data_IF_737520519695
#
_entry.id   IF_737520519695
#
_cell.length_a   1.000
_cell.length_b   1.000
_cell.length_c   1.000
_cell.angle_alpha   90.00
_cell.angle_beta   90.00
_cell.angle_gamma   90.00
#
_symmetry.space_group_name_H-M   'P 1'
#
loop_
_entity.id
_entity.type
_entity.pdbx_description
1 polymer ?
#
# COMPACT_ATOMS: atom_id res chain seq x y z
N UNK A 1 28.24 -29.33 83.39
CA UNK A 1 27.59 -29.56 84.59
C UNK A 1 26.71 -27.87 83.57
N UNK A 2 25.39 -27.86 84.31
CA UNK A 2 24.65 -26.86 84.83
C UNK A 2 24.26 -26.18 83.40
N UNK A 3 22.88 -26.69 83.01
CA UNK A 3 21.66 -25.54 83.17
C UNK A 3 21.67 -24.28 82.00
N UNK A 4 20.44 -23.72 81.39
CA UNK A 4 19.43 -24.38 81.37
C UNK A 4 18.24 -23.22 80.32
N UNK A 5 17.63 -23.48 79.55
CA UNK A 5 16.23 -24.20 79.70
C UNK A 5 15.27 -23.43 78.57
N UNK A 6 14.01 -24.06 78.35
CA UNK A 6 12.92 -23.55 77.43
C UNK A 6 12.86 -23.15 76.23
N UNK A 7 12.15 -23.50 75.08
CA UNK A 7 10.41 -23.67 75.42
C UNK A 7 9.49 -25.02 74.18
N UNK A 8 8.50 -25.53 74.70
CA UNK A 8 7.72 -26.43 74.06
C UNK A 8 6.13 -25.77 74.15
N UNK A 9 5.23 -26.09 73.50
CA UNK A 9 4.76 -27.16 72.58
C UNK A 9 3.65 -27.19 71.60
N UNK A 10 3.37 -28.10 70.83
CA UNK A 10 2.28 -28.74 70.24
C UNK A 10 1.24 -27.78 69.23
N UNK A 11 0.92 -29.08 68.26
CA UNK A 11 -0.01 -28.87 67.72
C UNK A 11 -0.71 -27.74 67.01
N UNK A 12 -0.87 -28.47 65.30
CA UNK A 12 -2.24 -27.66 64.38
C UNK A 12 -2.52 -28.43 62.96
N UNK A 13 -2.14 -29.61 63.01
CA UNK A 13 -2.06 -30.07 61.75
C UNK A 13 -2.70 -31.20 61.61
N UNK A 14 -4.07 -30.39 61.07
CA UNK A 14 -5.35 -31.52 60.47
C UNK A 14 -5.95 -30.62 59.42
N UNK A 15 -6.62 -29.65 59.65
CA UNK A 15 -7.41 -28.79 59.00
C UNK A 15 -6.64 -28.07 57.56
N UNK A 16 -5.86 -27.81 57.79
CA UNK A 16 -5.42 -26.57 56.16
C UNK A 16 -5.53 -28.08 54.45
N UNK A 17 -5.73 -29.00 54.71
CA UNK A 17 -5.91 -29.45 53.02
C UNK A 17 -6.91 -29.65 52.42
N UNK A 18 -8.06 -29.14 53.12
CA UNK A 18 -9.54 -28.89 52.25
C UNK A 18 -10.06 -27.75 51.63
N UNK A 19 -9.43 -26.54 52.47
CA UNK A 19 -9.71 -25.33 51.87
C UNK A 19 -9.01 -25.01 50.86
N UNK A 20 -7.97 -25.00 50.30
CA UNK A 20 -6.86 -25.22 49.20
C UNK A 20 -7.70 -25.08 47.99
N UNK A 21 -8.09 -27.08 48.04
CA UNK A 21 -8.72 -27.47 47.09
C UNK A 21 -10.25 -26.35 46.34
N UNK A 22 -11.01 -25.97 47.52
CA UNK A 22 -12.19 -25.24 46.42
C UNK A 22 -11.95 -23.47 46.20
N UNK A 23 -10.69 -23.05 46.64
CA UNK A 23 -10.87 -21.81 46.43
C UNK A 23 -9.89 -21.41 44.88
N UNK A 24 -9.24 -22.73 45.00
CA UNK A 24 -8.24 -22.70 43.32
C UNK A 24 -9.15 -23.43 42.15
N UNK A 25 -10.49 -24.25 42.61
CA UNK A 25 -11.34 -24.17 41.12
C UNK A 25 -12.19 -22.63 40.81
N UNK A 26 -12.86 -22.56 41.88
CA UNK A 26 -13.71 -21.61 41.74
C UNK A 26 -13.74 -20.31 41.56
N UNK A 27 -12.02 -19.81 41.70
CA UNK A 27 -10.99 -18.54 40.99
C UNK A 27 -10.55 -18.97 39.83
N UNK A 28 -11.02 -20.23 38.88
CA UNK A 28 -10.49 -20.33 37.46
C UNK A 28 -11.62 -19.98 36.19
N UNK A 29 -12.48 -20.03 37.11
CA UNK A 29 -13.94 -20.48 35.86
C UNK A 29 -14.19 -18.93 35.88
N UNK A 30 -14.42 -18.49 37.08
CA UNK A 30 -14.95 -16.90 36.91
C UNK A 30 -13.99 -15.75 36.77
N UNK A 31 -12.23 -15.48 36.72
CA UNK A 31 -11.40 -15.37 36.27
C UNK A 31 -11.22 -15.62 34.81
N UNK A 32 -11.41 -16.57 34.38
CA UNK A 32 -12.18 -17.11 32.39
C UNK A 32 -13.01 -16.05 31.87
N UNK A 33 -14.40 -16.19 32.64
CA UNK A 33 -15.31 -15.68 32.21
C UNK A 33 -15.16 -14.06 32.00
N UNK A 34 -14.40 -13.44 32.98
CA UNK A 34 -14.56 -12.66 33.10
C UNK A 34 -13.28 -11.66 32.29
N UNK A 35 -12.74 -12.69 31.76
CA UNK A 35 -11.45 -12.01 30.86
C UNK A 35 -11.88 -12.59 29.85
N UNK A 36 -12.68 -13.19 29.71
CA UNK A 36 -13.79 -13.28 28.82
C UNK A 36 -14.33 -12.51 27.97
N UNK A 37 -14.96 -11.86 28.83
CA UNK A 37 -15.92 -10.52 29.04
C UNK A 37 -15.29 -9.21 28.48
N UNK A 38 -14.26 -8.95 29.42
CA UNK A 38 -13.38 -7.88 29.59
C UNK A 38 -12.58 -7.58 28.15
N UNK A 39 -12.27 -8.67 27.81
CA UNK A 39 -11.82 -8.85 26.25
C UNK A 39 -12.55 -8.58 24.78
N UNK A 40 -13.75 -9.19 25.26
CA UNK A 40 -14.62 -8.88 24.55
C UNK A 40 -15.19 -7.26 24.61
N UNK A 41 -15.89 -6.94 25.77
CA UNK A 41 -16.28 -5.31 26.10
C UNK A 41 -14.81 -4.51 25.15
N UNK A 42 -13.77 -4.46 25.87
CA UNK A 42 -12.33 -4.38 25.29
C UNK A 42 -12.55 -3.85 23.58
N UNK A 43 -12.83 -5.33 23.21
CA UNK A 43 -13.03 -5.39 21.45
C UNK A 43 -13.77 -4.29 20.95
N UNK A 44 -15.41 -4.53 22.18
CA UNK A 44 -16.40 -3.35 21.33
C UNK A 44 -15.99 -1.91 21.62
N UNK A 45 -15.49 -1.41 22.63
CA UNK A 45 -14.95 -0.39 22.98
C UNK A 45 -14.22 0.11 21.92
N UNK A 46 -13.23 -0.69 21.84
CA UNK A 46 -12.35 -0.18 21.12
C UNK A 46 -12.68 -0.53 19.20
N UNK A 47 -13.69 -1.08 18.58
CA UNK A 47 -14.67 -0.80 18.00
C UNK A 47 -15.39 0.56 17.65
N UNK A 48 -16.22 0.76 19.14
CA UNK A 48 -16.66 2.29 19.33
C UNK A 48 -15.56 3.39 18.23
N UNK A 49 -14.71 3.33 19.56
CA UNK A 49 -13.85 4.40 19.49
C UNK A 49 -13.13 4.41 17.82
N UNK A 50 -12.62 3.45 17.04
CA UNK A 50 -12.51 3.20 16.06
C UNK A 50 -13.63 3.81 14.65
N UNK A 51 -14.79 3.55 15.00
CA UNK A 51 -16.14 3.64 14.23
C UNK A 51 -16.22 5.22 14.35
N UNK A 52 -15.81 5.98 15.19
CA UNK A 52 -15.48 7.66 15.42
C UNK A 52 -14.18 8.45 14.16
N UNK A 53 -13.19 7.44 14.04
CA UNK A 53 -12.14 7.56 13.20
C UNK A 53 -11.92 6.83 11.72
N UNK A 54 -12.91 6.17 11.57
CA UNK A 54 -12.68 4.68 10.65
C UNK A 54 -12.95 5.89 9.24
N UNK A 55 -12.41 5.26 7.95
CA UNK A 55 -12.37 6.37 7.39
C UNK A 55 -13.46 6.16 6.21
N UNK A 56 -14.37 6.96 5.42
CA UNK A 56 -15.08 6.28 4.37
C UNK A 56 -14.67 5.74 2.96
N UNK A 57 -15.32 4.41 2.86
CA UNK A 57 -15.02 4.19 2.00
C UNK A 57 -15.96 4.34 0.83
N UNK A 58 -16.03 4.09 -0.47
CA UNK A 58 -16.42 4.57 -1.69
C UNK A 58 -17.51 3.40 -1.77
N UNK A 59 -16.88 2.40 -1.64
CA UNK A 59 -17.83 1.02 -1.55
C UNK A 59 -18.04 0.26 -0.36
N UNK A 60 -18.65 -0.21 0.11
CA UNK A 60 -18.67 -1.73 1.74
C UNK A 60 -17.57 -2.08 1.63
N UNK A 61 -16.54 -2.49 2.75
CA UNK A 61 -15.90 -3.73 2.53
C UNK A 61 -16.61 -4.87 2.40
N UNK A 62 -16.23 -6.13 1.90
CA UNK A 62 -16.38 -7.52 2.26
C UNK A 62 -15.90 -7.83 3.70
N UNK A 63 -16.80 -7.46 4.72
CA UNK A 63 -16.54 -7.82 6.44
C UNK A 63 -16.52 -8.84 6.14
N UNK A 64 -17.57 -10.03 5.64
CA UNK A 64 -17.63 -11.15 6.09
C UNK A 64 -16.64 -12.16 5.21
N UNK A 65 -16.02 -11.80 3.93
CA UNK A 65 -15.11 -12.26 3.46
C UNK A 65 -13.40 -11.96 4.28
N UNK A 66 -13.35 -11.07 4.42
CA UNK A 66 -12.24 -10.31 5.84
C UNK A 66 -12.06 -11.35 6.87
N UNK A 67 -13.27 -11.52 7.53
CA UNK A 67 -13.58 -12.04 9.07
C UNK A 67 -13.59 -13.61 8.57
N UNK A 68 -14.03 -14.05 7.83
CA UNK A 68 -13.25 -15.81 7.39
C UNK A 68 -11.92 -15.99 6.79
N UNK A 69 -11.19 -15.10 6.41
CA UNK A 69 -10.19 -15.24 5.64
C UNK A 69 -9.10 -14.49 7.15
N UNK A 70 -9.24 -14.36 7.99
CA UNK A 70 -8.50 -13.48 8.72
C UNK A 70 -7.38 -14.89 9.52
N UNK A 71 -7.66 -15.88 9.96
CA UNK A 71 -6.85 -17.02 10.28
C UNK A 71 -5.86 -17.26 8.98
N UNK A 72 -6.17 -17.65 7.74
CA UNK A 72 -5.78 -17.54 6.76
C UNK A 72 -4.67 -16.68 6.55
N UNK A 73 -4.86 -15.41 6.56
CA UNK A 73 -4.02 -14.36 6.10
C UNK A 73 -3.08 -14.51 7.48
N UNK A 74 -3.41 -14.21 8.81
CA UNK A 74 -2.45 -14.70 10.02
C UNK A 74 -1.27 -15.20 9.69
N UNK A 75 -1.71 -16.93 9.25
CA UNK A 75 -0.67 -17.94 8.52
C UNK A 75 0.27 -17.63 7.11
N UNK A 76 -0.33 -17.06 6.53
CA UNK A 76 0.53 -16.76 5.07
C UNK A 76 1.18 -15.08 5.68
N UNK A 77 1.27 -14.15 6.65
CA UNK A 77 1.82 -13.17 7.44
C UNK A 77 3.04 -13.70 8.44
N UNK A 78 2.50 -14.93 9.27
CA UNK A 78 3.26 -15.04 9.69
C UNK A 78 5.16 -15.66 9.45
N UNK A 79 5.28 -15.76 8.27
CA UNK A 79 6.50 -16.32 7.43
C UNK A 79 7.10 -14.19 7.72
N UNK A 80 6.49 -13.54 8.06
CA UNK A 80 7.14 -12.14 7.45
C UNK A 80 7.00 -11.00 8.72
N UNK A 81 6.42 -11.83 9.58
CA UNK A 81 6.22 -10.54 10.90
C UNK A 81 7.45 -11.18 11.49
N UNK A 82 8.70 -10.80 10.86
CA UNK A 82 10.33 -10.24 11.42
C UNK A 82 10.08 -10.82 13.03
N UNK A 83 10.67 -9.44 13.61
CA UNK A 83 10.95 -9.68 15.01
C UNK A 83 8.90 -10.07 15.67
N UNK A 84 8.06 -9.65 15.36
CA UNK A 84 6.26 -9.81 15.78
C UNK A 84 6.14 -11.21 15.86
N UNK A 85 7.04 -12.40 15.01
CA UNK A 85 6.44 -13.44 14.76
C UNK A 85 6.08 -14.36 16.36
N UNK A 86 6.64 -14.07 17.66
CA UNK A 86 6.17 -14.91 18.50
C UNK A 86 5.40 -14.02 19.00
N UNK A 87 4.87 -12.74 18.32
CA UNK A 87 3.47 -12.18 19.19
C UNK A 87 2.15 -11.91 17.90
N UNK A 88 2.37 -12.93 16.94
CA UNK A 88 1.47 -12.80 15.98
C UNK A 88 0.03 -12.42 16.38
N UNK A 89 -0.45 -13.46 16.67
CA UNK A 89 -1.85 -13.07 17.53
C UNK A 89 -2.34 -12.22 18.61
N UNK A 90 -1.02 -11.30 19.48
CA UNK A 90 -1.40 -10.36 20.21
C UNK A 90 -1.65 -9.32 18.76
N UNK A 91 -0.71 -9.09 18.11
CA UNK A 91 -0.83 -7.61 17.14
C UNK A 91 -1.54 -7.70 16.13
N UNK A 92 -2.06 -8.82 15.25
CA UNK A 92 -3.19 -9.24 14.86
C UNK A 92 -4.22 -9.08 14.76
N UNK A 93 -5.22 -8.27 15.54
CA UNK A 93 -6.49 -8.37 16.28
C UNK A 93 -7.20 -7.91 15.80
N UNK A 94 -7.31 -6.83 14.47
CA UNK A 94 -7.97 -6.43 13.52
C UNK A 94 -7.97 -7.30 12.04
N UNK A 95 -9.47 -7.52 11.79
CA UNK A 95 -9.69 -8.10 10.63
C UNK A 95 -9.82 -7.34 9.28
N UNK A 96 -9.84 -6.04 9.74
CA UNK A 96 -10.25 -4.99 8.82
C UNK A 96 -9.50 -3.73 8.90
N UNK A 97 -9.38 -3.03 7.42
CA UNK A 97 -8.17 -1.93 7.63
C UNK A 97 -8.67 -0.79 9.07
N UNK A 98 -7.39 -0.26 9.29
CA UNK A 98 -7.86 0.92 10.23
C UNK A 98 -6.30 2.28 10.16
N UNK A 99 -7.05 2.99 10.12
CA UNK A 99 -5.96 4.18 9.62
C UNK A 99 -7.32 5.73 9.48
N UNK A 100 -6.96 6.55 9.33
CA UNK A 100 -7.93 7.96 9.29
C UNK A 100 -7.23 8.38 8.44
N UNK A 101 -8.45 9.43 7.81
CA UNK A 101 -8.31 10.88 6.60
C UNK A 101 -8.78 11.46 7.15
N UNK A 102 -8.57 12.15 8.29
CA UNK A 102 -9.01 13.27 9.28
C UNK A 102 -8.17 14.32 8.70
N UNK A 103 -6.83 14.11 8.31
CA UNK A 103 -5.74 15.08 7.90
C UNK A 103 -5.59 15.12 6.38
N UNK A 104 -6.37 14.58 5.77
CA UNK A 104 -6.08 14.78 3.73
C UNK A 104 -7.42 15.68 3.76
N UNK A 105 -6.32 16.88 2.96
CA UNK A 105 -6.64 17.98 2.31
C UNK A 105 -6.43 17.92 0.66
N UNK A 106 -7.77 17.48 0.21
CA UNK A 106 -8.03 17.33 -1.43
C UNK A 106 -8.64 18.47 -1.78
N UNK A 107 -7.75 19.27 -2.87
CA UNK A 107 -7.72 20.39 -3.67
C UNK A 107 -7.52 20.12 -4.95
N UNK A 108 -8.52 21.04 -6.33
CA UNK A 108 -7.85 20.93 -7.06
C UNK A 108 -6.59 22.31 -7.14
N UNK A 109 -6.10 22.42 -8.18
CA UNK A 109 -4.57 23.12 -8.39
C UNK A 109 -4.97 25.00 -8.44
N UNK A 110 -6.36 25.43 -8.84
CA UNK A 110 -6.84 26.38 -8.28
C UNK A 110 -7.07 26.74 -6.73
N UNK A 111 -7.23 26.18 -6.16
CA UNK A 111 -7.52 25.95 -4.68
C UNK A 111 -8.74 25.42 -4.33
N UNK A 112 -9.54 25.06 -5.07
CA UNK A 112 -11.36 25.03 -4.86
C UNK A 112 -10.67 23.10 -4.02
N UNK A 113 -11.22 23.45 -3.04
CA UNK A 113 -11.79 22.00 -2.35
C UNK A 113 -12.27 21.19 -2.65
N UNK A 114 -11.93 19.85 -2.34
CA UNK A 114 -12.79 18.88 -2.43
C UNK A 114 -13.35 17.73 -1.24
N UNK A 115 -14.07 17.22 -0.81
CA UNK A 115 -14.40 16.27 0.44
C UNK A 115 -13.72 14.86 -0.41
N UNK A 116 -13.79 13.83 0.55
CA UNK A 116 -13.60 12.82 -0.05
C UNK A 116 -14.78 12.37 -1.12
N UNK A 117 -15.85 12.32 -0.41
CA UNK A 117 -17.25 11.98 -1.22
C UNK A 117 -17.02 12.39 -2.14
N UNK A 118 -17.09 13.62 -2.61
CA UNK A 118 -16.69 14.13 -3.77
C UNK A 118 -16.19 13.04 -4.83
N UNK A 119 -14.71 12.90 -4.69
CA UNK A 119 -13.58 12.44 -5.17
C UNK A 119 -14.25 11.06 -5.63
N UNK A 120 -14.47 10.59 -4.51
CA UNK A 120 -15.17 9.20 -4.21
C UNK A 120 -16.75 8.82 -5.70
N UNK A 121 -17.21 9.91 -5.58
CA UNK A 121 -18.27 9.54 -6.45
C UNK A 121 -17.63 9.79 -7.98
N UNK A 122 -17.10 10.92 -8.12
CA UNK A 122 -16.09 10.75 -9.64
C UNK A 122 -15.22 9.48 -9.95
N UNK A 123 -14.83 8.97 -8.53
CA UNK A 123 -13.72 7.54 -9.13
C UNK A 123 -15.57 6.24 -9.85
N UNK A 124 -16.10 6.19 -8.58
CA UNK A 124 -16.98 5.34 -8.87
C UNK A 124 -17.97 5.49 -10.28
N UNK A 125 -18.06 6.78 -10.56
CA UNK A 125 -18.95 6.89 -12.43
C UNK A 125 -17.60 6.41 -13.12
N UNK A 126 -16.40 6.28 -13.01
CA UNK A 126 -15.92 6.02 -14.26
C UNK A 126 -16.04 3.97 -14.14
N UNK A 127 -16.28 3.54 -13.08
CA UNK A 127 -16.53 1.76 -13.04
C UNK A 127 -17.86 1.77 -14.21
N UNK A 128 -17.78 0.66 -15.08
CA UNK A 128 -18.03 -0.21 -15.78
C UNK A 128 -18.16 -1.49 -15.59
N UNK A 129 -19.72 -2.26 -16.13
CA UNK A 129 -20.19 -3.39 -16.11
C UNK A 129 -18.62 -4.55 -16.42
N UNK A 130 -18.20 -5.38 -15.70
CA UNK A 130 -16.81 -5.92 -15.96
C UNK A 130 -15.37 -5.59 -15.62
N UNK A 131 -15.91 -4.27 -15.36
CA UNK A 131 -14.17 -3.04 -15.19
C UNK A 131 -14.61 -2.75 -14.05
N UNK A 132 -14.10 -3.12 -12.56
CA UNK A 132 -14.84 -2.82 -11.46
C UNK A 132 -13.46 -1.64 -10.87
N UNK A 133 -12.14 -2.17 -11.68
CA UNK A 133 -11.04 -0.41 -11.00
C UNK A 133 -11.75 0.51 -11.88
N UNK A 134 -11.63 1.54 -11.08
CA UNK A 134 -11.80 3.16 -12.00
C UNK A 134 -10.91 4.04 -12.46
N UNK A 135 -11.02 4.49 -13.34
CA UNK A 135 -9.92 5.39 -14.30
C UNK A 135 -9.64 6.42 -13.66
N UNK A 136 -8.64 6.16 -12.45
CA UNK A 136 -8.51 7.32 -11.17
C UNK A 136 -6.79 6.81 -11.01
N UNK A 137 -5.91 7.95 -10.98
CA UNK A 137 -4.73 7.51 -11.37
C UNK A 137 -4.07 7.89 -9.56
N UNK A 138 -3.01 7.44 -9.28
CA UNK A 138 -2.75 7.72 -7.28
C UNK A 138 -0.92 7.70 -8.02
N UNK A 139 -0.08 9.16 -7.69
CA UNK A 139 1.27 8.84 -7.20
C UNK A 139 1.78 9.42 -5.83
N UNK A 140 2.38 9.36 -5.36
CA UNK A 140 3.13 9.58 -3.93
C UNK A 140 4.49 10.20 -4.69
N UNK A 141 4.58 11.79 -4.13
CA UNK A 141 5.46 12.76 -4.61
C UNK A 141 6.69 12.38 -3.64
N UNK A 142 8.15 13.14 -4.13
CA UNK A 142 8.88 12.43 -2.98
C UNK A 142 8.93 13.45 -1.90
N UNK A 143 8.77 12.88 -1.00
CA UNK A 143 9.13 13.15 0.70
C UNK A 143 10.30 14.49 0.79
N UNK A 144 11.67 14.30 0.03
CA UNK A 144 12.71 14.75 0.06
C UNK A 144 12.74 16.17 -0.57
N UNK A 145 13.62 16.34 -2.18
CA UNK A 145 13.95 17.35 -2.49
C UNK A 145 11.84 17.11 -3.53
N UNK A 146 11.81 18.33 -4.05
CA UNK A 146 10.41 18.75 -4.56
C UNK A 146 10.52 18.98 -6.05
N UNK A 147 12.11 19.65 -6.39
CA UNK A 147 12.08 19.67 -7.87
C UNK A 147 12.04 17.73 -8.60
N UNK A 148 10.82 18.50 -9.25
CA UNK A 148 10.64 17.57 -10.13
C UNK A 148 12.03 17.06 -11.33
N UNK A 149 12.28 15.55 -11.39
CA UNK A 149 13.20 15.83 -12.54
C UNK A 149 12.82 14.90 -13.87
N UNK A 150 13.70 14.36 -15.15
CA UNK A 150 12.88 14.73 -16.20
C UNK A 150 12.01 13.09 -16.08
N UNK A 151 12.48 12.17 -15.79
CA UNK A 151 12.17 10.74 -15.83
C UNK A 151 10.98 11.00 -14.85
N UNK A 152 10.36 11.74 -13.54
CA UNK A 152 9.21 11.71 -13.02
C UNK A 152 7.98 12.83 -13.94
N UNK A 153 8.71 13.77 -15.24
CA UNK A 153 7.92 14.12 -15.84
C UNK A 153 7.43 13.42 -17.41
N UNK A 154 8.54 12.54 -17.66
CA UNK A 154 7.63 11.84 -18.97
C UNK A 154 6.80 10.50 -18.12
N UNK A 155 7.03 10.24 -16.98
CA UNK A 155 6.00 9.73 -15.91
C UNK A 155 4.42 10.03 -15.68
N UNK A 156 4.47 11.08 -15.10
CA UNK A 156 3.06 11.80 -15.36
C UNK A 156 2.92 12.19 -16.58
N UNK A 157 3.24 12.51 -17.91
CA UNK A 157 3.04 12.37 -18.61
C UNK A 157 2.48 11.34 -19.70
N UNK A 158 3.00 10.05 -19.03
CA UNK A 158 2.78 9.16 -19.65
C UNK A 158 1.11 8.38 -18.78
N UNK A 159 0.84 8.84 -17.85
CA UNK A 159 -0.44 8.40 -17.47
C UNK A 159 -1.46 9.78 -18.35
N UNK A 160 -1.02 10.57 -17.84
CA UNK A 160 -2.00 11.94 -18.42
C UNK A 160 -2.19 11.80 -20.09
N UNK A 161 -1.24 11.14 -20.46
CA UNK A 161 -1.76 11.33 -21.93
C UNK A 161 -1.85 9.50 -22.57
N UNK A 162 -1.38 8.42 -22.03
CA UNK A 162 -1.39 7.17 -22.07
C UNK A 162 -2.68 6.33 -21.45
N UNK A 163 -2.62 6.09 -20.19
CA UNK A 163 -4.14 5.94 -19.20
C UNK A 163 -5.18 6.89 -19.78
N UNK A 164 -4.82 8.31 -19.50
CA UNK A 164 -5.87 9.53 -19.47
C UNK A 164 -7.08 8.98 -18.56
N UNK A 165 -6.33 9.33 -17.15
CA UNK A 165 -7.28 9.17 -15.93
C UNK A 165 -8.80 10.36 -16.10
N UNK A 166 -9.46 10.03 -15.39
CA UNK A 166 -10.28 10.75 -14.66
C UNK A 166 -10.05 11.82 -14.08
N UNK A 167 -9.47 11.38 -13.02
CA UNK A 167 -8.58 11.81 -12.04
C UNK A 167 -7.28 11.32 -11.60
N UNK A 168 -6.20 12.05 -11.83
CA UNK A 168 -5.15 11.85 -11.12
C UNK A 168 -4.28 12.82 -9.89
N UNK A 169 -4.44 11.80 -8.71
CA UNK A 169 -4.35 12.44 -7.49
C UNK A 169 -3.03 12.12 -7.13
N UNK A 170 -2.06 13.58 -6.99
CA UNK A 170 -1.12 13.58 -6.55
C UNK A 170 -0.69 13.83 -4.90
N UNK A 171 -0.12 12.80 -4.37
CA UNK A 171 -0.12 12.87 -3.01
C UNK A 171 1.08 13.39 -2.38
N UNK A 172 1.13 14.12 -1.63
CA UNK A 172 2.50 14.82 -1.25
C UNK A 172 2.14 15.23 0.34
N UNK A 173 3.23 15.06 1.40
CA UNK A 173 3.46 16.02 2.44
C UNK A 173 3.27 18.02 2.52
N UNK A 174 2.87 18.23 3.62
CA UNK A 174 3.14 19.52 4.08
C UNK A 174 4.44 19.93 3.53
N UNK A 175 4.03 21.28 2.98
CA UNK A 175 5.37 21.82 2.14
C UNK A 175 5.70 21.39 1.09
N UNK A 176 5.42 19.83 0.60
CA UNK A 176 6.23 19.43 -0.53
C UNK A 176 5.65 19.76 -1.70
N UNK A 177 5.25 20.40 -2.26
CA UNK A 177 4.32 20.71 -3.18
C UNK A 177 5.66 20.70 -4.53
N UNK A 178 5.40 19.77 -5.83
CA UNK A 178 6.16 19.75 -6.72
C UNK A 178 6.62 21.05 -7.51
N UNK A 179 7.77 21.12 -7.88
CA UNK A 179 8.47 22.27 -8.10
C UNK A 179 9.02 22.03 -9.48
N UNK A 180 10.11 23.12 -10.11
CA UNK A 180 10.73 22.82 -11.15
C UNK A 180 11.02 22.87 -12.43
N UNK A 181 11.15 23.12 -13.81
CA UNK A 181 11.25 23.06 -15.19
C UNK A 181 10.55 21.87 -15.63
N UNK A 182 10.84 20.88 -14.84
CA UNK A 182 9.89 19.47 -15.37
C UNK A 182 8.38 19.52 -14.72
N UNK A 183 8.36 20.04 -13.08
CA UNK A 183 6.67 20.05 -13.26
C UNK A 183 6.15 21.25 -14.08
N UNK A 184 6.48 22.54 -14.61
CA UNK A 184 6.38 23.59 -15.21
C UNK A 184 6.34 22.63 -16.98
N UNK A 185 6.84 21.77 -17.21
CA UNK A 185 6.45 21.41 -17.88
C UNK A 185 5.08 20.45 -17.67
N UNK A 186 5.02 19.52 -16.61
CA UNK A 186 3.24 18.82 -16.88
C UNK A 186 2.73 19.58 -17.06
N UNK A 187 2.37 20.37 -16.37
CA UNK A 187 1.23 21.69 -15.88
C UNK A 187 0.83 22.37 -17.55
N UNK A 188 2.15 22.73 -18.42
CA UNK A 188 2.12 23.10 -19.35
C UNK A 188 1.44 22.36 -20.66
N UNK A 189 1.69 20.61 -20.46
CA UNK A 189 0.68 19.90 -21.22
C UNK A 189 -1.13 19.39 -21.27
N UNK A 190 -1.46 20.06 -20.32
CA UNK A 190 -2.76 20.39 -19.69
C UNK A 190 -3.43 21.95 -20.34
N UNK A 191 -4.51 22.04 -20.93
CA UNK A 191 -5.57 23.57 -20.39
C UNK A 191 -5.55 23.76 -18.70
N UNK A 192 -5.65 24.87 -18.62
CA UNK A 192 -6.20 25.39 -17.27
C UNK A 192 -7.07 24.69 -16.75
N UNK A 193 -8.42 24.87 -17.82
CA UNK A 193 -9.36 23.63 -17.09
C UNK A 193 -9.06 22.25 -17.09
N UNK A 194 -8.37 21.77 -18.34
CA UNK A 194 -8.09 20.35 -17.82
C UNK A 194 -7.10 19.80 -16.48
N UNK A 195 -6.35 21.00 -16.18
CA UNK A 195 -5.66 21.04 -15.16
C UNK A 195 -6.56 21.13 -13.74
N UNK A 196 -7.04 21.55 -13.95
CA UNK A 196 -8.25 22.15 -12.72
C UNK A 196 -8.90 20.84 -12.52
N UNK A 197 -9.76 20.67 -13.39
CA UNK A 197 -10.59 19.30 -13.73
C UNK A 197 -9.76 18.18 -13.29
N UNK A 198 -8.90 17.75 -13.82
CA UNK A 198 -8.22 16.12 -14.11
C UNK A 198 -7.29 16.13 -12.43
N UNK A 199 -6.59 17.22 -11.95
CA UNK A 199 -5.52 16.80 -11.26
C UNK A 199 -6.44 17.13 -9.48
N UNK A 200 -5.99 16.11 -8.83
CA UNK A 200 -6.47 16.54 -7.51
C UNK A 200 -4.98 16.76 -6.55
N UNK A 201 -4.61 17.66 -6.14
CA UNK A 201 -4.03 17.66 -4.97
C UNK A 201 -4.12 16.87 -3.53
N UNK A 202 -3.15 16.29 -3.44
CA UNK A 202 -3.64 15.46 -2.26
C UNK A 202 -2.62 15.93 -0.90
N UNK A 203 -2.89 17.03 0.06
CA UNK A 203 -1.85 17.20 1.11
C UNK A 203 -2.59 15.79 2.17
N UNK A 204 -1.50 15.44 2.92
CA UNK A 204 -1.54 14.38 3.86
C UNK A 204 -0.09 14.38 4.93
N UNK A 205 -0.17 14.49 6.16
CA UNK A 205 0.87 13.78 6.69
C UNK A 205 1.47 12.35 6.52
N UNK A 206 3.13 12.51 6.52
CA UNK A 206 3.91 11.34 6.59
C UNK A 206 3.61 10.73 7.43
N UNK A 207 3.02 9.20 7.13
CA UNK A 207 3.61 8.10 8.75
C UNK A 207 4.03 8.23 9.01
N UNK A 208 4.39 8.29 10.63
CA UNK A 208 5.46 7.78 11.55
C UNK A 208 5.09 6.21 12.05
N UNK A 209 3.78 5.59 12.19
CA UNK A 209 3.68 4.80 12.43
C UNK A 209 2.67 3.62 11.59
N UNK A 210 2.22 2.93 11.39
CA UNK A 210 1.17 1.92 11.00
C UNK A 210 0.40 0.71 11.78
N UNK A 211 -1.12 0.68 12.09
CA UNK A 211 -1.33 0.63 13.22
C UNK A 211 -0.22 0.45 14.77
N UNK A 212 -0.03 -0.36 15.78
CA UNK A 212 1.18 -0.23 16.58
C UNK A 212 2.70 -0.32 16.64
N UNK A 213 3.18 -0.24 15.07
CA UNK A 213 4.65 -0.11 15.10
C UNK A 213 4.83 0.85 14.08
N UNK A 214 5.85 1.90 14.58
CA UNK A 214 6.79 2.89 13.79
C UNK A 214 7.15 1.99 12.38
N UNK A 215 7.33 3.43 11.72
CA UNK A 215 7.73 3.46 10.23
C UNK A 215 8.71 4.45 9.92
N UNK A 216 9.72 4.35 10.21
CA UNK A 216 10.68 5.50 9.47
C UNK A 216 11.75 5.18 8.15
N UNK A 217 11.96 4.08 7.05
CA UNK A 217 11.92 4.15 6.35
C UNK A 217 10.53 5.05 5.54
N UNK A 218 11.45 5.94 4.10
CA UNK A 218 10.64 6.52 2.96
C UNK A 218 9.76 6.12 2.30
N UNK A 219 10.34 4.63 2.09
CA UNK A 219 9.89 4.13 1.11
C UNK A 219 8.57 3.15 1.69
N UNK A 220 8.61 2.56 3.19
CA UNK A 220 7.51 2.21 3.71
C UNK A 220 6.66 3.47 4.11
N UNK A 221 6.90 4.50 4.10
CA UNK A 221 5.76 5.65 4.42
C UNK A 221 5.16 5.39 3.26
N UNK A 222 5.72 5.32 2.21
CA UNK A 222 5.25 5.62 0.91
C UNK A 222 4.46 4.15 0.12
N UNK A 223 4.97 3.20 1.18
CA UNK A 223 3.81 1.72 1.08
C UNK A 223 2.83 1.92 2.06
N UNK A 224 2.54 2.93 3.19
CA UNK A 224 1.55 2.78 3.52
C UNK A 224 0.33 3.72 2.74
N UNK A 225 1.13 4.95 2.26
CA UNK A 225 0.27 5.67 1.56
C UNK A 225 -0.09 5.49 0.06
N UNK A 226 0.58 4.26 -0.51
CA UNK A 226 -0.36 3.82 -1.45
C UNK A 226 -1.77 3.19 -1.80
N UNK A 227 -1.33 2.00 -0.39
CA UNK A 227 -2.11 1.60 0.27
C UNK A 227 -3.54 2.12 0.73
N UNK A 228 -3.17 2.82 1.36
CA UNK A 228 -4.65 3.83 1.73
C UNK A 228 -5.00 4.75 0.86
N UNK A 229 -4.71 4.99 0.16
CA UNK A 229 -5.00 5.81 -1.18
C UNK A 229 -6.10 5.15 -1.91
N UNK A 230 -5.24 3.95 -2.43
CA UNK A 230 -5.60 3.04 -3.22
C UNK A 230 -7.48 2.43 -2.81
N UNK A 231 -7.17 2.58 -1.44
CA UNK A 231 -7.76 1.43 -0.82
C UNK A 231 -9.06 2.56 -0.57
N UNK A 232 -9.30 3.66 -0.71
CA UNK A 232 -9.95 4.90 -0.22
C UNK A 232 -10.72 5.33 -1.77
N UNK A 233 -10.19 4.99 -2.58
CA UNK A 233 -10.57 5.80 -4.18
C UNK A 233 -10.66 4.36 -5.36
N UNK A 234 -10.18 3.53 -4.59
CA UNK A 234 -9.88 2.41 -5.98
C UNK A 234 -8.58 3.40 -7.03
N UNK A 235 -8.22 2.26 -8.29
CA UNK A 235 -8.04 2.55 -9.11
C UNK A 235 -6.77 2.26 -9.41
N UNK A 236 -5.80 3.02 -9.76
CA UNK A 236 -4.11 2.79 -9.90
C UNK A 236 -3.32 2.65 -9.24
N UNK A 237 -2.64 2.55 -8.78
CA UNK A 237 -1.29 3.08 -7.98
C UNK A 237 0.27 3.24 -9.14
N UNK A 238 1.27 4.15 -9.51
CA UNK A 238 2.28 4.17 -10.07
C UNK A 238 2.98 5.01 -9.09
N UNK A 239 4.33 4.39 -9.07
CA UNK A 239 5.44 5.20 -8.46
C UNK A 239 6.37 6.26 -9.50
N UNK A 240 6.75 7.32 -9.00
CA UNK A 240 6.61 8.69 -9.74
C UNK A 240 7.89 8.08 -10.68
N UNK A 241 8.36 6.78 -11.04
CA UNK A 241 9.80 6.34 -12.18
C UNK A 241 8.81 5.47 -12.76
N UNK A 242 7.72 4.94 -13.00
CA UNK A 242 7.10 3.73 -13.71
C UNK A 242 6.19 5.13 -14.49
N UNK A 243 6.64 4.00 -16.12
CA UNK A 243 6.29 4.64 -17.25
C UNK A 243 4.83 3.80 -17.79
N UNK A 244 3.78 4.52 -18.06
CA UNK A 244 2.39 3.86 -18.67
C UNK A 244 2.53 3.33 -20.70
N UNK A 245 2.51 2.53 -21.21
CA UNK A 245 2.78 2.46 -22.59
C UNK A 245 1.60 1.88 -23.14
N UNK A 246 0.73 1.31 -22.41
CA UNK A 246 -0.61 1.36 -23.52
C UNK A 246 -1.63 1.73 -22.24
N UNK A 247 -2.98 2.17 -23.02
CA UNK A 247 -4.23 2.12 -21.67
C UNK A 247 -4.19 0.74 -21.18
N UNK A 248 -4.83 1.15 -19.53
CA UNK A 248 -4.75 -0.23 -19.01
C UNK A 248 -6.20 -0.52 -18.32
N UNK A 249 -7.24 -0.39 -19.40
CA UNK A 249 -8.67 -1.09 -19.30
C UNK A 249 -8.67 -2.45 -19.22
N UNK A 250 -7.93 -3.23 -19.78
CA UNK A 250 -7.70 -4.73 -20.07
C UNK A 250 -7.13 -5.07 -18.68
N UNK A 251 -6.99 -4.67 -17.80
CA UNK A 251 -6.70 -5.10 -16.39
C UNK A 251 -7.06 -4.52 -15.60
N UNK A 252 -7.93 -3.56 -15.81
CA UNK A 252 -9.16 -3.04 -14.57
C UNK A 252 -10.27 -4.32 -14.38
N UNK A 253 -10.18 -5.07 -15.83
CA UNK A 253 -11.46 -5.82 -14.98
C UNK A 253 -11.57 -6.87 -14.19
N UNK A 254 -10.14 -7.23 -13.10
CA UNK A 254 -10.36 -7.67 -12.23
C UNK A 254 -9.81 -6.90 -10.78
N UNK A 255 -10.62 -7.27 -9.46
CA UNK A 255 -10.99 -6.39 -8.59
C UNK A 255 -9.42 -6.36 -7.58
N UNK A 256 -8.52 -6.68 -8.15
CA UNK A 256 -7.21 -6.84 -7.76
C UNK A 256 -6.04 -7.23 -9.17
N UNK A 257 -5.34 -6.16 -9.56
CA UNK A 257 -4.28 -6.69 -10.22
C UNK A 257 -2.84 -5.79 -9.85
N UNK A 258 -1.51 -6.70 -10.10
CA UNK A 258 -0.09 -6.60 -9.47
C UNK A 258 0.69 -7.05 -10.48
N UNK A 259 2.11 -6.51 -10.61
CA UNK A 259 2.69 -7.09 -11.58
C UNK A 259 3.73 -8.29 -10.66
N UNK A 260 3.80 -9.05 -11.29
CA UNK A 260 5.13 -10.37 -10.59
C UNK A 260 6.23 -9.42 -10.83
N UNK A 261 7.27 -9.12 -10.14
CA UNK A 261 8.88 -8.77 -9.92
C UNK A 261 9.81 -9.61 -9.95
N UNK A 262 9.68 -10.52 -9.34
CA UNK A 262 10.69 -11.81 -9.55
C UNK A 262 9.64 -13.43 -8.78
N UNK A 263 10.01 -13.98 -8.83
CA UNK A 263 9.44 -15.68 -8.78
C UNK A 263 8.79 -15.71 -7.03
N UNK A 264 9.31 -15.07 -5.84
CA UNK A 264 8.39 -14.84 -5.08
C UNK A 264 8.06 -13.61 -4.49
N UNK A 265 8.13 -12.39 -4.93
CA UNK A 265 7.46 -11.22 -5.38
C UNK A 265 6.64 -10.69 -6.33
N UNK A 266 5.70 -9.62 -5.59
CA UNK A 266 4.96 -9.07 -6.73
C UNK A 266 5.42 -7.55 -6.66
N UNK A 267 5.24 -6.56 -7.53
CA UNK A 267 6.05 -5.10 -7.08
C UNK A 267 4.96 -4.07 -6.63
N UNK A 268 4.57 -3.67 -5.83
CA UNK A 268 3.91 -2.65 -5.38
C UNK A 268 4.15 -1.16 -6.07
N UNK A 269 5.20 -0.64 -6.56
CA UNK A 269 5.30 -0.18 -7.93
C UNK A 269 4.33 0.37 -8.73
N UNK A 270 3.16 -0.93 -8.90
CA UNK A 270 1.90 -0.74 -9.87
C UNK A 270 1.54 -1.22 -9.44
N UNK A 271 0.11 -1.34 -8.56
CA UNK A 271 -0.93 -2.21 -8.73
C UNK A 271 -2.50 -1.67 -8.92
N UNK A 272 -3.68 -2.20 -9.20
CA UNK A 272 -4.61 -1.96 -9.35
C UNK A 272 -5.80 -2.36 -8.73
N UNK A 273 -6.86 -1.96 -7.87
CA UNK A 273 -7.72 -2.51 -7.17
C UNK A 273 -9.25 -1.34 -7.51
N UNK A 274 -10.15 -2.01 -7.09
CA UNK A 274 -11.31 -2.00 -7.19
C UNK A 274 -11.85 -1.11 -5.52
N UNK A 275 -12.59 -0.44 -4.73
CA UNK A 275 -12.23 0.31 -3.97
C UNK A 275 -12.83 -0.90 -2.91
N UNK A 276 -12.12 -0.93 -2.33
CA UNK A 276 -12.72 -1.74 -1.15
C UNK A 276 -12.33 -3.29 -1.34
N UNK A 277 -11.53 -3.27 -2.21
CA UNK A 277 -11.28 -4.52 -2.66
C UNK A 277 -10.55 -5.61 -1.62
N UNK A 278 -10.83 -6.74 -1.24
CA UNK A 278 -10.49 -8.02 -0.20
C UNK A 278 -9.62 -8.13 -0.08
N UNK A 279 -8.19 -8.41 -1.56
CA UNK A 279 -6.88 -8.59 -0.99
C UNK A 279 -6.22 -7.45 -0.64
N UNK A 280 -6.39 -6.02 -1.18
CA UNK A 280 -5.85 -5.10 -0.46
C UNK A 280 -6.06 -4.65 0.70
N UNK A 281 -7.14 -4.86 1.15
CA UNK A 281 -8.16 -4.79 2.58
C UNK A 281 -7.09 -5.80 3.42
N UNK A 282 -6.81 -6.72 3.60
CA UNK A 282 -6.30 -7.66 3.73
C UNK A 282 -5.02 -7.60 4.03
N UNK A 283 -4.18 -7.29 2.69
CA UNK A 283 -2.35 -6.52 2.53
C UNK A 283 -2.56 -5.52 3.48
N UNK A 284 -3.04 -4.50 3.58
CA UNK A 284 -2.95 -3.46 4.71
C UNK A 284 -3.41 -4.20 6.16
N UNK A 285 -3.77 -4.79 6.00
CA UNK A 285 -4.25 -5.29 7.77
C UNK A 285 -3.32 -6.10 7.94
N UNK A 286 -2.39 -6.78 7.31
CA UNK A 286 -0.98 -7.40 7.45
C UNK A 286 0.00 -6.40 8.00
N UNK A 287 0.11 -5.11 7.94
CA UNK A 287 0.93 -4.50 8.19
C UNK A 287 0.39 -4.01 9.76
N UNK A 288 -0.15 -4.71 10.76
CA UNK A 288 -0.14 -4.94 11.97
C UNK A 288 0.87 -5.79 12.53
N UNK A 289 1.86 -6.23 11.83
CA UNK A 289 3.03 -7.28 12.12
C UNK A 289 4.21 -6.45 11.21
N UNK A 290 3.97 -5.73 10.86
CA UNK A 290 4.56 -4.69 9.85
C UNK A 290 6.46 -4.61 10.20
N UNK A 291 7.66 -4.82 9.65
CA UNK A 291 8.94 -4.95 10.09
C UNK A 291 9.85 -3.98 9.78
N UNK A 292 10.15 -2.81 9.64
CA UNK A 292 10.43 -1.58 9.54
C UNK A 292 12.01 -1.81 8.95
N UNK A 293 12.78 -2.96 9.46
CA UNK A 293 14.05 -3.38 9.38
C UNK A 293 14.22 -4.09 7.71
N UNK A 294 12.84 -4.82 7.56
CA UNK A 294 12.92 -5.58 6.26
C UNK A 294 12.25 -5.35 4.91
N UNK A 295 13.12 -4.41 3.97
CA UNK A 295 13.04 -3.84 3.40
C UNK A 295 11.62 -3.99 2.12
N UNK A 296 11.66 -5.30 1.58
CA UNK A 296 11.01 -5.55 0.35
C UNK A 296 9.96 -6.47 0.50
N UNK A 297 10.06 -6.25 2.39
CA UNK A 297 9.41 -8.28 2.79
C UNK A 297 7.81 -7.75 3.00
N UNK A 298 6.89 -7.17 3.91
CA UNK A 298 5.91 -6.49 3.63
C UNK A 298 5.20 -5.76 2.15
N UNK A 299 6.20 -4.85 1.35
CA UNK A 299 6.01 -4.34 0.79
C UNK A 299 5.92 -5.63 -0.85
N UNK A 300 6.85 -6.27 -1.01
CA UNK A 300 6.59 -7.31 -2.28
C UNK A 300 6.53 -9.19 -2.21
N UNK A 301 7.17 -9.38 -1.04
CA UNK A 301 6.80 -10.69 -0.74
C UNK A 301 5.86 -11.26 0.15
N UNK A 302 5.59 -10.42 0.98
CA UNK A 302 3.93 -10.35 1.57
C UNK A 302 2.74 -11.29 0.75
N UNK A 303 2.84 -9.84 -0.17
CA UNK A 303 1.75 -10.11 -1.81
C UNK A 303 1.65 -10.90 -2.21
N UNK A 304 2.79 -11.36 -2.99
CA UNK A 304 3.39 -12.53 -2.88
C UNK A 304 2.90 -14.07 -2.34
N UNK A 305 2.78 -14.27 -0.93
CA UNK A 305 2.39 -15.22 -0.16
C UNK A 305 1.13 -15.18 -0.17
N UNK A 306 0.53 -13.66 -0.12
CA UNK A 306 -0.84 -13.52 -0.05
C UNK A 306 -1.42 -14.19 -1.10
N UNK A 307 -1.00 -13.94 -2.55
CA UNK A 307 -1.71 -14.95 -3.52
C UNK A 307 -1.85 -15.54 -3.69
N UNK A 308 -0.41 -16.50 -3.42
CA UNK A 308 -0.22 -18.37 -2.99
C UNK A 308 -1.51 -19.02 -2.26
N UNK A 309 -2.19 -17.72 -1.18
CA UNK A 309 -3.23 -18.17 -0.47
C UNK A 309 -4.25 -17.51 -0.98
N UNK A 310 -4.66 -16.85 -1.70
CA UNK A 310 -5.60 -16.30 -2.16
C UNK A 310 -5.58 -15.91 -3.70
N UNK A 311 -5.49 -17.69 -4.21
CA UNK A 311 -5.51 -17.14 -5.83
C UNK A 311 -6.23 -16.07 -6.30
N UNK A 312 -7.90 -16.22 -6.20
CA UNK A 312 -8.67 -15.88 -6.56
C UNK A 312 -9.01 -14.20 -6.40
N UNK A 313 -8.76 -13.84 -5.56
CA UNK A 313 -8.67 -12.29 -5.02
C UNK A 313 -7.62 -11.60 -5.74
N UNK A 314 -6.73 -11.71 -6.47
CA UNK A 314 -5.12 -11.44 -6.60
C UNK A 314 -4.95 -11.90 -8.25
N UNK A 315 -5.50 -11.49 -9.13
CA UNK A 315 -4.60 -11.33 -10.55
C UNK A 315 -3.27 -10.76 -10.47
N UNK A 316 -2.13 -11.35 -11.20
CA UNK A 316 -0.75 -11.77 -11.41
C UNK A 316 -0.17 -11.50 -13.34
N UNK A 317 -0.05 -9.89 -13.90
CA UNK A 317 0.44 -9.88 -14.57
C UNK A 317 2.26 -10.43 -14.25
N UNK A 318 2.21 -11.59 -14.84
CA UNK A 318 3.48 -12.36 -15.30
C UNK A 318 4.52 -11.29 -15.94
N UNK A 319 4.64 -10.49 -16.88
CA UNK A 319 5.52 -9.94 -17.79
C UNK A 319 5.32 -8.24 -18.01
N UNK A 320 3.97 -8.04 -17.82
CA UNK A 320 3.47 -6.55 -18.70
C UNK A 320 3.35 -5.62 -18.03
N UNK A 321 3.76 -5.58 -16.66
CA UNK A 321 3.91 -4.29 -15.99
C UNK A 321 5.11 -3.46 -15.54
N UNK A 322 6.04 -5.00 -15.10
CA UNK A 322 7.44 -4.47 -14.61
C UNK A 322 8.97 -5.50 -15.12
N UNK A 323 8.68 -5.49 -16.28
CA UNK A 323 9.84 -6.26 -16.92
C UNK A 323 10.19 -5.14 -17.97
N UNK A 324 11.54 -4.50 -18.53
CA UNK A 324 12.46 -5.01 -17.69
C UNK A 324 12.74 -4.89 -15.90
N UNK A 325 12.86 -5.86 -15.56
CA UNK A 325 13.46 -5.16 -13.86
C UNK A 325 14.81 -5.18 -13.57
N UNK A 326 15.15 -4.54 -12.57
CA UNK A 326 16.18 -4.04 -11.30
C UNK A 326 17.48 -4.76 -11.42
N UNK A 327 17.38 -6.13 -11.98
CA UNK A 327 18.46 -6.60 -12.12
C UNK A 327 19.58 -6.13 -13.39
N UNK A 328 20.91 -6.56 -12.65
CA UNK A 328 22.24 -5.94 -13.30
C UNK A 328 22.01 -6.18 -14.89
N UNK A 329 21.20 -7.18 -15.59
CA UNK A 329 21.25 -7.54 -16.79
C UNK A 329 20.12 -6.47 -17.86
N UNK A 330 18.91 -6.87 -17.03
CA UNK A 330 17.38 -5.78 -17.54
C UNK A 330 17.69 -4.56 -17.14
N UNK A 331 18.03 -4.00 -16.60
CA UNK A 331 18.37 -2.14 -16.00
C UNK A 331 19.64 -2.36 -17.63
N UNK A 332 20.39 -3.31 -18.26
CA UNK A 332 21.21 -2.73 -19.19
C UNK A 332 20.43 -2.83 -20.29
N UNK A 333 19.52 -3.43 -20.69
CA UNK A 333 18.46 -3.45 -21.91
C UNK A 333 17.61 -2.45 -21.65
N UNK A 334 17.39 -1.83 -20.37
CA UNK A 334 17.09 -0.47 -20.45
C UNK A 334 17.23 0.46 -21.00
N UNK A 335 18.53 1.27 -20.56
CA UNK A 335 19.44 1.94 -20.92
C UNK A 335 20.67 1.70 -21.47
N UNK A 336 20.90 0.48 -21.70
CA UNK A 336 22.16 0.72 -22.68
C UNK A 336 21.99 0.70 -23.89
N UNK A 337 22.79 1.47 -24.77
CA UNK A 337 22.61 1.41 -25.91
C UNK A 337 23.19 0.60 -27.33
N UNK A 338 21.76 -0.04 -28.19
CA UNK A 338 21.69 -0.77 -29.14
C UNK A 338 21.22 -1.77 -28.15
N UNK A 339 21.03 -2.06 -26.67
CA UNK A 339 20.21 -3.53 -26.06
C UNK A 339 18.60 -3.50 -25.80
N UNK A 340 17.84 -2.55 -26.86
CA UNK A 340 16.56 -2.92 -27.41
C UNK A 340 15.64 -3.97 -27.78
N UNK A 341 16.87 -4.48 -28.47
CA UNK A 341 16.19 -5.98 -28.98
C UNK A 341 16.17 -7.48 -28.05
N UNK A 342 16.67 -7.30 -26.54
CA UNK A 342 16.66 -8.45 -25.68
C UNK A 342 15.12 -8.47 -25.32
N UNK A 343 14.04 -7.18 -25.48
CA UNK A 343 12.57 -7.24 -24.82
C UNK A 343 11.63 -5.97 -25.59
N UNK A 344 11.14 -6.83 -26.39
CA UNK A 344 10.00 -6.25 -27.38
C UNK A 344 9.20 -5.37 -25.72
N UNK A 345 8.96 -4.06 -25.54
CA UNK A 345 8.50 -3.30 -24.86
C UNK A 345 6.86 -2.91 -25.34
N UNK A 346 6.90 -3.06 -26.96
CA UNK A 346 5.92 -2.54 -27.83
C UNK A 346 4.86 -3.01 -27.40
N UNK A 347 5.36 -4.68 -27.56
CA UNK A 347 4.23 -5.41 -27.78
C UNK A 347 3.84 -5.90 -26.43
N UNK A 348 4.91 -6.31 -25.28
CA UNK A 348 4.39 -6.85 -24.08
C UNK A 348 3.58 -6.10 -23.19
N UNK A 349 4.64 -4.83 -23.18
CA UNK A 349 4.36 -4.05 -21.57
C UNK A 349 2.95 -2.76 -21.65
N UNK A 350 2.09 -3.17 -20.71
CA UNK A 350 0.97 -2.25 -20.18
C UNK A 350 1.98 -1.08 -19.36
N UNK A 351 2.83 -1.24 -18.63
CA UNK A 351 3.69 -0.31 -18.08
C UNK A 351 5.44 -0.52 -18.13
N UNK A 352 6.22 -0.12 -17.30
CA UNK A 352 7.77 -0.30 -17.33
C UNK A 352 7.79 0.76 -15.80
N UNK A 353 8.24 0.05 -14.75
CA UNK A 353 9.25 0.68 -13.40
C UNK A 353 10.43 0.69 -14.43
N UNK A 354 10.71 2.17 -13.98
CA UNK A 354 11.88 2.92 -14.42
C UNK A 354 13.13 2.19 -13.25
N UNK A 355 13.54 1.16 -13.05
CA UNK A 355 14.56 1.08 -12.18
C UNK A 355 15.86 1.39 -12.50
N UNK A 356 16.58 2.19 -11.40
CA UNK A 356 18.27 2.29 -11.92
C UNK A 356 18.77 3.59 -11.52
N UNK A 357 19.55 4.01 -12.03
CA UNK A 357 19.90 5.33 -12.37
C UNK A 357 19.58 5.94 -13.55
N UNK A 358 19.27 7.65 -13.13
CA UNK A 358 19.03 8.28 -13.81
C UNK A 358 19.88 9.22 -14.39
N UNK A 359 20.36 10.14 -15.33
CA UNK A 359 20.60 11.04 -15.94
C UNK A 359 20.98 12.66 -16.08
N UNK A 360 21.52 13.01 -16.45
CA UNK A 360 21.15 14.71 -16.93
C UNK A 360 19.92 14.94 -18.60
N UNK A 361 18.95 13.32 -18.70
CA UNK A 361 18.28 13.43 -19.32
C UNK A 361 16.86 14.28 -19.59
N UNK A 362 17.35 14.55 -20.86
CA UNK A 362 16.35 16.26 -21.32
C UNK A 362 15.57 15.73 -23.05
N UNK A 363 14.33 16.77 -23.22
CA UNK A 363 14.34 16.71 -23.86
C UNK A 363 14.91 16.87 -25.47
N UNK A 364 15.85 17.43 -25.46
CA UNK A 364 17.04 16.97 -26.71
C UNK A 364 17.44 16.07 -26.26
N UNK A 365 18.19 15.24 -25.06
CA UNK A 365 19.29 14.35 -25.51
C UNK A 365 18.52 12.90 -26.12
N UNK A 366 17.23 12.93 -25.37
CA UNK A 366 16.26 11.73 -25.67
C UNK A 366 15.47 11.63 -27.26
N UNK A 367 15.67 12.86 -27.95
CA UNK A 367 15.89 12.20 -29.22
C UNK A 367 16.58 11.60 -29.75
N UNK A 368 17.98 11.35 -29.84
CA UNK A 368 18.90 10.56 -30.19
C UNK A 368 18.69 9.45 -29.69
N UNK A 369 18.78 9.59 -28.10
CA UNK A 369 19.28 8.33 -26.98
C UNK A 369 18.85 6.79 -28.02
N UNK A 370 19.56 6.25 -28.33
CA UNK A 370 19.43 4.83 -29.18
C UNK A 370 19.80 3.50 -27.59
N UNK A 371 19.05 4.20 -26.92
CA UNK A 371 18.63 3.04 -25.59
C UNK A 371 16.60 2.85 -25.84
N UNK A 372 16.32 1.18 -24.97
CA UNK A 372 15.27 1.55 -24.63
C UNK A 372 14.18 2.21 -23.86
N UNK A 373 14.32 3.11 -22.87
CA UNK A 373 14.15 4.09 -22.10
C UNK A 373 13.97 5.64 -23.22
N UNK A 374 15.43 5.80 -24.13
CA UNK A 374 15.23 6.81 -25.19
C UNK A 374 13.86 6.40 -26.05
N UNK A 375 13.61 5.09 -26.69
CA UNK A 375 12.26 5.01 -27.19
C UNK A 375 11.46 5.20 -26.43
N UNK A 376 10.91 4.63 -25.15
CA UNK A 376 9.78 4.33 -24.43
C UNK A 376 9.01 6.13 -24.18
N UNK A 377 10.30 6.88 -23.61
CA UNK A 377 10.53 8.64 -24.08
C UNK A 377 10.06 9.38 -25.01
N UNK A 378 10.46 9.02 -26.21
CA UNK A 378 10.05 9.34 -27.50
C UNK A 378 8.93 9.02 -28.10
N UNK A 379 8.33 7.71 -27.77
CA UNK A 379 6.86 7.18 -27.77
C UNK A 379 6.37 8.26 -26.68
N UNK A 380 5.98 8.41 -25.69
CA UNK A 380 5.58 9.01 -25.06
C UNK A 380 5.65 10.86 -25.18
N UNK A 381 6.67 11.26 -24.92
CA UNK A 381 6.91 12.58 -25.60
C UNK A 381 6.71 13.53 -27.24
N UNK A 382 6.45 12.62 -27.82
CA UNK A 382 6.43 13.05 -29.24
C UNK A 382 5.67 12.12 -29.90
N UNK A 383 4.85 11.50 -29.62
CA UNK A 383 4.42 10.28 -30.27
C UNK A 383 5.57 9.37 -31.29
N UNK A 384 4.97 8.19 -31.58
CA UNK A 384 6.01 7.59 -32.24
C UNK A 384 5.38 7.27 -33.93
N UNK A 385 6.10 7.68 -34.77
CA UNK A 385 7.01 7.41 -35.73
C UNK A 385 7.60 5.60 -35.34
#
# INVERSE_FOLDING_TARGET
>A
AIMRLRLLPLMLATCLSLMAAVYHFSAKTSVLQLSAAWIVNQSEANLLVFKAQAPTYAMPLDIEALRLNFSKLKDATKRHSGPHRGRLDQMMLNYVPVFSTTEWMLRSPSGRRFTIAEVQAVAKSTIRPGVPVPNVAHFVLPFGDTQLQFHHMVSLLSCLHVMKPHRLMLWYAPGRLPTGRWWDRVRKNLTEVEWDERIVMVQRPVPKSVYSVPVHGREHQSDVMRLEAVLIFGGVYLDIDVLVLKPLDPLRKFDFTIGREVSYGLCNGIFMSAPSATFLAMWHTAYQVFDDNAWGDHSVKLPHSMQLAFPDLCHVEEDSLDRPNWTSEEVVWIYGIGQQHHWDWRRKNYAVYLYGKFNNENLSSVRSLNSMYGEMCRYILFGSS
#
